data_IF_436167476560
#
_entry.id   IF_436167476560
#
_cell.length_a   1.000
_cell.length_b   1.000
_cell.length_c   1.000
_cell.angle_alpha   90.00
_cell.angle_beta   90.00
_cell.angle_gamma   90.00
#
_symmetry.space_group_name_H-M   'P 1'
#
loop_
_entity.id
_entity.type
_entity.pdbx_description
1 polymer ?
#
# COMPACT_ATOMS: atom_id res chain seq x y z
N UNK A 1 -1.60 -22.03 12.69
CA UNK A 1 -2.30 -20.52 12.81
C UNK A 1 -1.58 -19.60 11.60
N UNK A 2 -0.25 -19.70 11.97
CA UNK A 2 0.28 -18.45 11.05
C UNK A 2 0.46 -18.85 9.53
N UNK A 3 0.45 -20.12 9.08
CA UNK A 3 0.55 -20.52 7.58
C UNK A 3 -0.53 -19.94 6.87
N UNK A 4 -1.90 -19.96 7.67
CA UNK A 4 -3.25 -19.50 7.03
C UNK A 4 -3.44 -17.82 7.14
N UNK A 5 -2.85 -17.64 8.13
CA UNK A 5 -2.92 -16.11 8.32
C UNK A 5 -1.98 -14.89 7.29
N UNK A 6 -0.66 -15.85 7.00
CA UNK A 6 0.41 -15.78 6.02
C UNK A 6 -0.57 -15.59 4.47
N UNK A 7 -1.67 -16.42 4.42
CA UNK A 7 -2.56 -16.74 3.03
C UNK A 7 -3.23 -15.71 2.70
N UNK A 8 -4.10 -15.02 4.06
CA UNK A 8 -4.72 -14.06 4.18
C UNK A 8 -4.30 -13.12 3.41
N UNK A 9 -2.82 -12.61 4.40
CA UNK A 9 -1.91 -11.42 3.99
C UNK A 9 -1.74 -11.69 2.58
N UNK A 10 -1.06 -12.88 1.86
CA UNK A 10 -0.50 -12.57 0.69
C UNK A 10 -1.35 -12.40 -0.45
N UNK A 11 -2.81 -13.07 -0.34
CA UNK A 11 -3.82 -12.45 -1.05
C UNK A 11 -4.14 -10.81 -1.62
N UNK A 12 -4.43 -10.38 0.24
CA UNK A 12 -4.52 -8.58 0.10
C UNK A 12 -2.97 -7.93 -0.52
N UNK A 13 -1.69 -8.89 -0.44
CA UNK A 13 -0.91 -7.92 -0.97
C UNK A 13 -0.21 -8.32 -2.33
N UNK A 14 -0.92 -9.16 -2.42
CA UNK A 14 -1.14 -9.41 -4.49
C UNK A 14 -2.02 -8.24 -5.10
N UNK A 15 -2.97 -8.32 -4.35
CA UNK A 15 -4.04 -7.45 -5.23
C UNK A 15 -3.24 -5.21 -4.93
N UNK A 16 -2.56 -5.24 -3.85
CA UNK A 16 -1.77 -4.17 -3.72
C UNK A 16 -0.39 -3.94 -5.23
N UNK A 17 0.11 -4.80 -5.07
CA UNK A 17 1.13 -5.11 -5.96
C UNK A 17 0.10 -4.93 -7.55
N UNK A 18 -0.69 -5.73 -8.23
CA UNK A 18 -1.36 -5.02 -9.43
C UNK A 18 -1.93 -4.17 -9.68
N UNK A 19 -2.42 -3.44 -8.26
CA UNK A 19 -2.85 -1.98 -8.11
C UNK A 19 -1.87 -0.82 -8.92
N UNK A 20 -0.62 -1.07 -7.64
CA UNK A 20 0.57 -0.44 -8.18
C UNK A 20 1.02 -0.43 -9.90
N UNK A 21 1.09 -1.88 -10.35
CA UNK A 21 1.50 -2.03 -11.14
C UNK A 21 0.69 -0.93 -12.44
N UNK A 22 -0.56 -0.81 -11.84
CA UNK A 22 -1.55 -0.09 -12.79
C UNK A 22 -0.79 1.65 -12.69
N UNK A 23 0.23 1.77 -12.24
CA UNK A 23 0.27 3.26 -12.37
C UNK A 23 1.60 3.73 -13.08
N UNK A 24 1.59 2.46 -13.70
CA UNK A 24 2.91 2.90 -14.80
C UNK A 24 2.42 3.18 -15.98
N UNK A 25 2.75 3.71 -17.06
CA UNK A 25 2.68 4.80 -18.06
C UNK A 25 2.65 3.36 -19.08
N UNK A 26 1.54 2.48 -19.39
CA UNK A 26 1.46 1.52 -20.34
C UNK A 26 1.98 1.95 -21.98
N UNK A 27 2.17 2.99 -22.17
CA UNK A 27 2.85 2.66 -23.56
C UNK A 27 4.52 3.15 -23.68
N UNK A 28 5.08 2.59 -22.54
CA UNK A 28 6.49 2.59 -22.17
C UNK A 28 7.03 0.94 -22.62
N UNK A 29 8.52 1.25 -22.90
CA UNK A 29 9.08 0.24 -23.09
C UNK A 29 9.70 -0.66 -21.75
N UNK A 30 9.72 -2.05 -22.16
CA UNK A 30 10.90 -2.54 -21.04
C UNK A 30 11.90 -1.29 -20.67
N UNK A 31 12.74 -0.89 -21.30
CA UNK A 31 13.85 -0.02 -21.02
C UNK A 31 13.61 1.31 -20.57
N UNK A 32 12.47 1.91 -21.33
CA UNK A 32 11.77 2.95 -20.82
C UNK A 32 11.40 3.13 -19.24
N UNK A 33 11.18 2.31 -19.11
CA UNK A 33 10.50 1.71 -17.68
C UNK A 33 11.88 1.58 -16.86
N UNK A 34 12.57 1.18 -17.15
CA UNK A 34 14.44 0.31 -16.27
C UNK A 34 14.63 1.99 -15.99
N UNK A 35 14.60 2.50 -17.29
CA UNK A 35 15.28 4.09 -17.00
C UNK A 35 14.55 4.84 -16.16
N UNK A 36 13.38 5.09 -16.38
CA UNK A 36 12.35 6.11 -15.25
C UNK A 36 12.41 5.41 -13.68
N UNK A 37 12.48 3.87 -13.52
CA UNK A 37 12.52 3.33 -12.58
C UNK A 37 13.62 3.39 -11.90
N UNK A 38 14.94 3.66 -12.15
CA UNK A 38 16.25 4.08 -12.13
C UNK A 38 16.65 5.59 -11.59
N UNK A 39 15.68 6.33 -12.54
CA UNK A 39 15.63 7.58 -12.40
C UNK A 39 14.73 8.29 -10.62
N UNK A 40 13.87 7.59 -10.55
CA UNK A 40 12.91 7.78 -8.96
C UNK A 40 14.01 7.11 -7.92
N UNK A 41 14.32 5.80 -8.36
CA UNK A 41 15.73 5.62 -7.06
C UNK A 41 16.99 6.83 -6.68
N UNK A 42 16.96 7.29 -7.57
CA UNK A 42 17.92 8.05 -7.94
C UNK A 42 17.45 9.55 -6.80
N UNK A 43 16.40 9.72 -7.24
CA UNK A 43 15.26 10.70 -6.32
C UNK A 43 15.29 10.02 -5.22
N UNK A 44 14.22 9.20 -4.78
CA UNK A 44 14.38 8.67 -3.52
C UNK A 44 15.75 8.67 -2.82
N UNK A 45 16.79 8.69 -2.68
CA UNK A 45 17.98 8.14 -2.11
C UNK A 45 18.77 9.43 -1.96
N UNK A 46 18.57 10.23 -3.28
CA UNK A 46 19.41 12.06 -2.62
C UNK A 46 18.15 12.94 -1.78
N UNK A 47 16.92 12.31 -1.84
CA UNK A 47 15.83 13.09 -0.69
C UNK A 47 15.78 12.60 0.54
N UNK A 48 16.44 11.49 0.82
CA UNK A 48 17.05 10.66 2.06
C UNK A 48 18.25 11.54 2.42
N UNK A 49 19.37 11.31 1.61
CA UNK A 49 20.45 11.99 2.22
C UNK A 49 20.50 13.72 2.05
N UNK A 50 19.70 14.28 1.32
CA UNK A 50 19.19 15.70 2.01
C UNK A 50 18.48 16.27 3.03
N UNK A 51 17.68 14.89 3.63
CA UNK A 51 16.37 15.02 4.73
C UNK A 51 17.29 14.51 5.73
N UNK A 52 18.10 13.82 5.67
CA UNK A 52 18.77 13.16 7.11
C UNK A 52 19.67 13.84 7.80
N UNK A 53 18.63 13.40 9.36
CA UNK A 53 20.04 14.42 10.47
C UNK A 53 20.71 13.94 11.22
N UNK A 54 21.01 12.91 11.06
CA UNK A 54 21.78 11.65 11.50
C UNK A 54 22.95 11.71 10.37
N UNK A 55 24.47 12.36 10.34
CA UNK A 55 25.61 12.41 9.89
C UNK A 55 26.06 10.66 9.57
N UNK A 56 25.83 9.94 10.39
CA UNK A 56 26.10 8.22 10.22
C UNK A 56 25.56 7.67 9.15
N UNK A 57 24.59 8.23 8.90
CA UNK A 57 22.73 7.51 8.07
C UNK A 57 23.41 7.92 7.18
N UNK A 58 23.42 9.68 6.90
CA UNK A 58 23.66 10.03 5.91
C UNK A 58 24.49 9.84 5.02
N UNK A 59 26.05 9.12 5.51
CA UNK A 59 26.94 8.43 4.66
C UNK A 59 26.34 7.05 3.81
N UNK A 60 25.49 6.54 4.37
CA UNK A 60 24.98 5.20 4.25
C UNK A 60 23.48 5.98 2.80
N UNK A 61 22.81 6.55 3.12
CA UNK A 61 22.10 7.49 1.82
C UNK A 61 22.94 7.78 0.79
N UNK A 62 24.28 8.81 0.54
CA UNK A 62 24.91 8.72 -0.42
C UNK A 62 25.10 7.64 -1.07
N UNK A 63 25.63 6.49 -0.03
CA UNK A 63 26.24 5.47 -0.63
C UNK A 63 25.30 4.60 -1.44
N UNK A 64 24.07 4.32 -1.09
CA UNK A 64 22.85 3.52 -2.21
C UNK A 64 22.41 5.01 -2.89
N UNK A 65 22.37 6.27 -2.87
CA UNK A 65 22.82 7.02 -4.24
C UNK A 65 23.73 6.46 -5.48
N UNK A 66 24.72 6.88 -4.99
CA UNK A 66 25.88 6.27 -5.84
C UNK A 66 25.94 5.17 -6.52
N UNK A 67 25.46 3.75 -6.40
CA UNK A 67 24.86 2.63 -6.74
C UNK A 67 23.77 3.34 -7.94
N UNK A 68 22.91 3.64 -7.68
CA UNK A 68 21.15 3.78 -8.21
C UNK A 68 21.87 4.85 -9.42
N UNK A 69 23.19 5.61 -9.17
CA UNK A 69 23.46 6.55 -10.24
C UNK A 69 23.73 5.90 -11.14
N UNK A 70 25.02 4.55 -10.71
CA UNK A 70 25.26 3.62 -11.90
C UNK A 70 24.80 3.11 -12.64
N UNK A 71 23.50 2.38 -11.64
CA UNK A 71 22.53 1.52 -12.67
C UNK A 71 21.85 2.54 -13.41
N UNK A 72 21.37 4.03 -12.92
CA UNK A 72 20.79 4.82 -13.89
C UNK A 72 21.87 4.85 -15.19
N UNK A 73 23.35 4.95 -15.41
CA UNK A 73 24.33 4.72 -16.52
C UNK A 73 23.79 3.63 -17.02
N UNK A 74 23.96 2.42 -16.56
CA UNK A 74 23.45 1.04 -16.94
C UNK A 74 22.47 0.91 -18.31
N UNK A 75 20.88 1.18 -17.45
CA UNK A 75 19.72 1.87 -17.86
C UNK A 75 20.16 2.25 -19.07
N UNK A 76 20.58 3.26 -18.87
CA UNK A 76 20.76 4.68 -20.44
C UNK A 76 21.56 3.74 -21.95
N UNK A 77 22.56 3.07 -21.53
CA UNK A 77 23.34 2.26 -21.97
C UNK A 77 22.67 1.67 -22.79
N UNK A 78 21.63 0.38 -22.01
CA UNK A 78 21.07 -0.11 -22.76
C UNK A 78 19.76 0.33 -23.36
N UNK A 79 19.11 1.64 -23.21
CA UNK A 79 18.60 1.68 -23.95
C UNK A 79 19.00 2.09 -24.87
N UNK A 80 20.20 3.41 -24.93
CA UNK A 80 21.25 3.77 -26.47
C UNK A 80 21.46 2.81 -26.93
N UNK A 81 21.64 1.10 -26.79
CA UNK A 81 22.18 0.02 -27.22
C UNK A 81 21.19 -0.40 -28.26
N UNK A 82 19.84 -0.76 -27.81
CA UNK A 82 18.88 -1.80 -28.01
C UNK A 82 17.62 -0.85 -28.67
N UNK A 83 16.90 0.21 -28.47
CA UNK A 83 16.15 1.15 -29.01
C UNK A 83 16.35 2.14 -29.17
N UNK A 84 17.56 2.56 -29.36
CA UNK A 84 17.98 4.13 -30.33
C UNK A 84 17.71 5.02 -29.99
N UNK A 85 17.12 5.16 -28.30
CA UNK A 85 16.85 6.47 -27.77
C UNK A 85 17.69 6.86 -26.62
N UNK A 86 17.72 8.68 -26.29
CA UNK A 86 18.20 8.82 -25.60
C UNK A 86 17.44 9.35 -24.12
N UNK A 87 17.87 9.90 -22.98
CA UNK A 87 17.14 10.16 -21.74
C UNK A 87 16.18 10.69 -22.13
N UNK A 88 16.28 12.06 -22.87
CA UNK A 88 15.12 12.88 -23.07
C UNK A 88 13.89 12.68 -23.37
N UNK A 89 14.10 11.98 -24.59
CA UNK A 89 12.89 11.03 -25.00
C UNK A 89 12.33 10.43 -24.35
N UNK A 90 12.84 9.99 -23.10
CA UNK A 90 11.92 9.20 -22.31
C UNK A 90 11.51 10.02 -20.75
N UNK A 91 12.09 11.23 -20.53
CA UNK A 91 12.11 12.29 -19.50
C UNK A 91 12.75 13.21 -19.54
N UNK A 92 11.31 13.92 -20.47
CA UNK A 92 11.95 15.50 -20.96
C UNK A 92 12.43 16.72 -19.79
N UNK A 93 11.84 16.28 -18.70
CA UNK A 93 12.34 17.30 -17.67
C UNK A 93 13.04 16.12 -16.45
N UNK A 94 14.84 16.31 -16.24
CA UNK A 94 14.52 15.28 -15.79
C UNK A 94 14.97 16.01 -14.18
N UNK A 95 15.03 17.12 -14.02
CA UNK A 95 15.33 17.86 -12.28
C UNK A 95 14.47 17.55 -11.61
N UNK A 96 15.07 17.06 -10.36
CA UNK A 96 14.42 16.42 -9.60
C UNK A 96 13.45 17.27 -8.77
N UNK A 97 12.16 16.16 -8.73
CA UNK A 97 11.33 17.13 -8.17
C UNK A 97 12.11 17.71 -6.41
N UNK A 98 11.16 18.40 -5.42
CA UNK A 98 11.30 18.62 -4.28
C UNK A 98 11.80 17.07 -3.27
N UNK A 99 13.01 17.57 -2.63
CA UNK A 99 12.91 16.01 -2.09
C UNK A 99 11.51 15.49 -0.94
N UNK A 100 11.46 14.28 -1.29
CA UNK A 100 10.43 13.53 -0.42
C UNK A 100 11.29 13.46 1.34
N UNK A 101 10.27 14.15 1.70
CA UNK A 101 10.50 14.01 3.18
C UNK A 101 9.99 13.10 3.95
N UNK A 102 10.13 12.96 4.76
CA UNK A 102 10.03 11.33 5.67
C UNK A 102 9.59 12.32 6.98
N UNK A 103 8.08 12.54 6.98
CA UNK A 103 7.18 13.14 8.14
C UNK A 103 6.02 12.58 8.43
N UNK A 104 5.74 13.24 9.63
CA UNK A 104 4.40 12.41 10.25
C UNK A 104 3.22 12.15 9.55
N UNK A 105 2.46 11.19 8.92
CA UNK A 105 1.97 10.73 8.32
C UNK A 105 0.30 10.75 8.78
N UNK A 106 0.38 10.71 10.14
CA UNK A 106 -0.72 9.66 11.37
C UNK A 106 -2.14 10.30 10.96
N UNK A 107 -2.04 11.61 10.73
CA UNK A 107 -3.37 12.67 10.71
C UNK A 107 -4.34 12.26 9.37
N UNK A 108 -2.74 12.39 7.88
CA UNK A 108 -3.41 11.96 6.69
C UNK A 108 -3.70 10.76 7.05
N UNK A 109 -3.38 9.44 7.43
CA UNK A 109 -4.00 8.06 7.44
C UNK A 109 -4.89 8.08 8.25
N UNK A 110 -5.15 8.57 9.27
CA UNK A 110 -6.38 8.78 10.16
C UNK A 110 -7.59 9.60 9.42
N UNK A 111 -7.54 10.15 8.69
CA UNK A 111 -8.65 10.57 7.72
C UNK A 111 -8.83 9.83 6.82
N UNK A 112 -8.17 9.41 5.99
CA UNK A 112 -8.11 8.04 4.73
C UNK A 112 -8.96 6.77 5.57
N UNK A 113 -8.89 6.66 6.48
CA UNK A 113 -9.09 5.38 7.51
C UNK A 113 -10.48 6.08 7.69
N UNK A 114 -10.85 6.77 8.29
CA UNK A 114 -12.12 7.87 8.57
C UNK A 114 -13.09 7.99 7.47
N UNK A 115 -12.88 7.74 6.47
CA UNK A 115 -13.63 8.09 5.33
C UNK A 115 -13.44 7.15 4.57
N UNK A 116 -12.82 6.44 4.30
CA UNK A 116 -13.12 5.17 3.11
C UNK A 116 -13.18 4.04 3.37
N UNK A 117 -13.17 4.00 4.41
CA UNK A 117 -13.26 2.21 5.51
C UNK A 117 -14.34 1.60 4.51
N UNK A 118 -15.47 2.14 4.50
CA UNK A 118 -16.83 1.75 3.71
C UNK A 118 -16.35 1.60 1.91
N UNK A 119 -15.40 1.75 1.94
CA UNK A 119 -15.22 2.23 0.20
C UNK A 119 -14.94 0.74 -0.43
N UNK A 120 -15.28 0.23 -1.38
CA UNK A 120 -14.94 -1.04 -1.64
C UNK A 120 -15.14 -0.25 -3.77
N UNK A 121 -13.63 -1.19 -4.44
CA UNK A 121 -13.57 -0.59 -6.33
C UNK A 121 -14.51 -1.11 -6.89
N UNK A 122 -15.46 -0.60 -7.51
CA UNK A 122 -16.40 -0.81 -8.28
C UNK A 122 -16.06 -0.78 -10.06
N UNK A 123 -15.29 -1.26 -10.76
CA UNK A 123 -15.02 -1.10 -12.19
C UNK A 123 -13.98 0.17 -11.54
N UNK A 124 -13.61 1.28 -12.59
CA UNK A 124 -12.93 2.25 -12.26
C UNK A 124 -12.98 3.35 -11.22
N UNK A 125 -14.26 3.14 -10.24
CA UNK A 125 -14.12 4.11 -9.21
C UNK A 125 -14.13 3.39 -7.84
N UNK A 126 -14.64 3.80 -6.92
CA UNK A 126 -14.53 3.78 -5.45
C UNK A 126 -16.41 4.12 -4.97
N UNK A 127 -16.94 2.47 -4.61
CA UNK A 127 -18.25 2.86 -3.62
C UNK A 127 -18.26 2.46 -2.48
N UNK A 128 -19.21 3.44 -1.41
CA UNK A 128 -19.29 2.89 -0.27
C UNK A 128 -20.39 1.64 -0.41
N UNK A 129 -19.95 0.72 0.60
CA UNK A 129 -20.59 -0.68 0.31
C UNK A 129 -21.97 -0.34 1.57
N UNK A 130 -22.03 0.53 2.24
CA UNK A 130 -23.25 0.74 3.05
C UNK A 130 -24.54 1.07 2.33
N UNK A 131 -24.48 1.42 0.94
CA UNK A 131 -25.24 2.20 0.19
C UNK A 131 -25.34 1.55 -1.06
N UNK A 132 -24.57 0.89 -1.78
CA UNK A 132 -24.18 0.54 -3.38
C UNK A 132 -22.87 -0.50 -3.27
N UNK A 133 -23.08 -1.54 -2.50
CA UNK A 133 -22.20 -2.73 -2.68
C UNK A 133 -22.65 -3.00 -4.05
N UNK A 134 -21.79 -3.90 -4.94
CA UNK A 134 -21.44 -4.30 -6.15
C UNK A 134 -21.64 -5.78 -5.85
N UNK A 135 -22.38 -6.51 -6.92
CA UNK A 135 -22.42 -7.98 -6.63
C UNK A 135 -21.09 -8.45 -6.67
N UNK A 136 -20.60 -8.52 -7.80
CA UNK A 136 -18.88 -8.85 -7.84
C UNK A 136 -18.32 -8.92 -5.90
N UNK A 137 -18.67 -7.53 -5.72
CA UNK A 137 -18.03 -7.48 -3.99
C UNK A 137 -18.52 -8.70 -2.88
N UNK A 138 -20.13 -8.71 -3.09
CA UNK A 138 -20.43 -9.40 -2.19
C UNK A 138 -20.65 -11.27 -2.26
N UNK A 139 -20.26 -11.38 -3.85
CA UNK A 139 -19.97 -12.84 -4.26
C UNK A 139 -18.82 -13.13 -3.82
N UNK A 140 -17.88 -12.16 -4.08
CA UNK A 140 -15.80 -12.84 -3.62
C UNK A 140 -15.96 -12.43 -1.73
N UNK A 141 -17.01 -11.90 -1.19
CA UNK A 141 -16.86 -12.39 0.47
C UNK A 141 -17.52 -13.54 0.77
N UNK A 142 -18.06 -13.63 -0.34
CA UNK A 142 -18.83 -15.14 0.68
C UNK A 142 -18.22 -16.32 -0.04
N UNK A 143 -17.48 -15.96 -1.12
CA UNK A 143 -16.60 -17.00 -1.17
C UNK A 143 -15.30 -17.14 -0.68
N UNK A 144 -14.60 -16.23 -0.03
CA UNK A 144 -13.28 -15.74 0.53
C UNK A 144 -13.65 -16.09 2.30
N UNK A 145 -14.64 -15.52 2.71
CA UNK A 145 -15.06 -14.98 4.41
C UNK A 145 -16.26 -15.47 4.92
N UNK A 146 -17.00 -16.63 4.25
CA UNK A 146 -18.01 -17.19 4.61
C UNK A 146 -17.55 -19.04 4.73
N UNK A 147 -17.96 -19.76 6.02
CA UNK A 147 -18.38 -18.61 7.15
C UNK A 147 -17.20 -17.87 8.01
N UNK A 148 -17.67 -16.90 8.47
CA UNK A 148 -16.73 -15.70 9.25
C UNK A 148 -15.68 -16.84 10.46
N UNK A 149 -16.12 -17.19 10.76
CA UNK A 149 -15.95 -17.86 12.02
C UNK A 149 -14.23 -18.80 11.26
N UNK A 150 -14.41 -19.03 10.50
CA UNK A 150 -13.06 -19.65 9.29
C UNK A 150 -11.86 -18.41 8.81
N UNK A 151 -12.24 -17.65 9.06
CA UNK A 151 -11.16 -16.30 9.05
C UNK A 151 -10.39 -16.24 9.71
N UNK A 152 -9.35 -16.74 9.64
CA UNK A 152 -8.03 -16.82 10.71
C UNK A 152 -7.43 -15.45 11.38
N UNK A 153 -7.52 -14.07 10.38
CA UNK A 153 -7.24 -12.63 11.37
C UNK A 153 -8.44 -12.74 12.23
N UNK A 154 -9.65 -12.98 11.95
CA UNK A 154 -10.78 -13.02 13.20
C UNK A 154 -10.54 -13.88 14.83
N UNK A 155 -10.47 -14.96 13.90
CA UNK A 155 -9.91 -16.20 14.96
C UNK A 155 -9.28 -15.94 16.05
N UNK A 156 -7.78 -15.20 15.31
CA UNK A 156 -6.93 -14.80 15.63
C UNK A 156 -6.73 -13.17 16.57
N UNK A 157 -7.69 -12.29 16.14
CA UNK A 157 -7.74 -11.23 17.21
C UNK A 157 -8.60 -11.51 18.20
N UNK A 158 -9.95 -12.51 18.66
CA UNK A 158 -10.84 -13.04 18.95
C UNK A 158 -9.69 -13.96 20.22
N UNK A 159 -8.72 -15.02 19.88
CA UNK A 159 -8.22 -15.78 21.06
C UNK A 159 -7.29 -14.34 21.66
N UNK A 160 -6.61 -13.69 20.97
CA UNK A 160 -5.96 -13.04 21.67
C UNK A 160 -6.65 -11.61 22.74
N UNK A 161 -7.60 -11.63 22.22
CA UNK A 161 -8.64 -10.53 23.34
C UNK A 161 -9.21 -11.29 24.32
N UNK A 162 -8.67 -12.73 24.46
CA UNK A 162 -9.73 -13.41 24.85
C UNK A 162 -8.38 -13.70 26.32
N UNK A 163 -7.10 -13.45 25.71
CA UNK A 163 -6.04 -13.79 26.77
C UNK A 163 -5.81 -12.52 27.11
N UNK A 164 -5.78 -11.27 26.75
CA UNK A 164 -5.08 -10.01 27.05
C UNK A 164 -5.99 -9.08 27.31
N UNK A 165 -7.32 -9.27 27.22
CA UNK A 165 -8.48 -8.16 27.74
C UNK A 165 -8.52 -6.99 26.45
N UNK A 166 -7.76 -6.97 25.55
CA UNK A 166 -7.84 -6.07 24.61
C UNK A 166 -7.10 -6.70 23.55
N UNK A 167 -7.30 -6.27 22.22
CA UNK A 167 -6.89 -6.34 21.10
C UNK A 167 -5.47 -5.33 21.26
N UNK A 168 -4.30 -5.94 20.19
CA UNK A 168 -2.88 -5.61 19.95
C UNK A 168 -2.71 -4.21 19.01
N UNK A 169 -3.70 -3.15 18.61
CA UNK A 169 -3.74 -2.02 18.12
C UNK A 169 -2.87 -0.97 18.83
N UNK A 170 -2.13 -0.41 18.13
CA UNK A 170 -1.35 0.95 18.73
C UNK A 170 -2.26 1.84 18.48
N UNK A 171 -3.02 3.16 18.85
CA UNK A 171 -3.17 4.27 19.03
C UNK A 171 -2.61 5.40 19.68
N UNK A 172 -2.74 6.19 19.13
CA UNK A 172 -1.85 7.49 19.70
C UNK A 172 -3.36 8.89 19.84
N UNK A 173 -4.99 8.35 19.83
CA UNK A 173 -5.84 8.92 19.86
C UNK A 173 -6.56 8.33 19.56
N UNK A 174 -7.90 8.25 19.80
CA UNK A 174 -9.16 7.25 19.66
C UNK A 174 -9.15 7.13 17.88
N UNK A 175 -10.22 5.64 17.58
CA UNK A 175 -9.80 5.46 15.98
C UNK A 175 -11.01 6.05 15.48
N UNK A 176 -10.46 6.94 14.52
CA UNK A 176 -11.44 7.58 13.36
C UNK A 176 -12.91 6.95 13.44
N UNK A 177 -12.49 5.47 12.91
CA UNK A 177 -14.15 5.04 12.91
C UNK A 177 -14.62 4.18 14.38
N UNK A 178 -15.55 5.05 14.25
CA UNK A 178 -16.31 4.88 15.47
C UNK A 178 -16.52 3.54 16.11
N UNK A 179 -17.15 2.32 15.36
CA UNK A 179 -17.26 1.37 15.28
C UNK A 179 -15.88 0.08 15.43
N UNK A 180 -14.84 0.96 15.25
CA UNK A 180 -13.80 0.27 15.50
C UNK A 180 -12.81 0.81 16.71
N UNK A 181 -13.87 1.51 17.56
CA UNK A 181 -13.66 1.93 19.17
C UNK A 181 -13.43 1.01 20.05
N UNK A 182 -14.31 0.08 20.02
CA UNK A 182 -14.34 -1.38 20.77
C UNK A 182 -12.98 -2.54 20.97
N UNK A 183 -11.76 -2.00 22.03
CA UNK A 183 -10.91 -2.93 21.76
C UNK A 183 -11.11 -4.08 22.60
N UNK A 184 -12.15 -4.26 23.12
CA UNK A 184 -12.48 -5.76 23.69
C UNK A 184 -13.45 -6.72 22.83
N UNK A 185 -14.06 -6.33 21.53
CA UNK A 185 -13.85 -7.08 20.93
C UNK A 185 -13.99 -7.05 19.33
N UNK A 186 -13.88 -7.90 18.42
CA UNK A 186 -13.54 -7.85 17.17
C UNK A 186 -14.81 -7.12 16.33
N UNK A 187 -14.54 -6.55 15.41
CA UNK A 187 -15.56 -5.63 14.61
C UNK A 187 -15.35 -6.50 13.12
N UNK A 188 -16.41 -7.80 12.80
CA UNK A 188 -16.24 -8.13 11.73
C UNK A 188 -17.10 -7.68 10.29
N UNK A 189 -17.72 -6.34 10.58
CA UNK A 189 -18.68 -5.97 9.62
C UNK A 189 -18.63 -4.82 9.25
N UNK A 190 -17.46 -3.78 9.69
CA UNK A 190 -16.73 -2.68 9.19
C UNK A 190 -16.22 -3.03 7.84
N UNK A 191 -16.63 -2.03 6.73
CA UNK A 191 -16.79 -2.33 5.10
C UNK A 191 -17.37 -3.49 4.81
N UNK A 192 -18.60 -4.32 5.16
CA UNK A 192 -18.92 -5.25 5.18
C UNK A 192 -20.20 -4.96 5.36
N UNK A 193 -21.04 -3.99 5.63
CA UNK A 193 -22.23 -3.80 6.55
C UNK A 193 -23.29 -4.88 5.95
N UNK A 194 -23.47 -5.00 4.46
CA UNK A 194 -24.45 -5.66 3.46
C UNK A 194 -24.20 -7.18 4.12
N UNK A 195 -23.27 -7.53 4.37
CA UNK A 195 -22.86 -9.14 4.77
C UNK A 195 -23.23 -9.17 6.42
N UNK A 196 -23.53 -8.48 6.76
CA UNK A 196 -23.80 -8.46 8.63
C UNK A 196 -25.07 -8.34 8.64
N UNK A 197 -26.28 -8.49 7.77
CA UNK A 197 -27.57 -7.32 8.39
C UNK A 197 -28.54 -9.23 8.54
N UNK A 198 -27.95 -10.10 7.83
CA UNK A 198 -28.81 -11.47 8.37
C UNK A 198 -28.04 -12.28 9.76
N UNK A 199 -27.59 -11.68 10.64
CA UNK A 199 -27.10 -12.72 11.88
C UNK A 199 -28.20 -11.81 12.63
N UNK A 200 -29.53 -11.98 12.71
CA UNK A 200 -30.16 -11.79 13.80
C UNK A 200 -31.38 -12.69 13.80
#
# INVERSE_FOLDING_TARGET
>A
MGRRLYQEIGMVEEQHVTQYGSLLKPCMSRLENLLVHQYVECWLYWSCYETETDTRIRGIWQFMFEQELKHLHIALELLRQYEKKDWQEVIPDAEFPAPLVLESNIEYVRCVLGSTVNDTACRERYVDVRNNAPETFIRYQRMVNDPVRNVMSHTFIEDYIRKNGEDYRFEVAPNPVPELRDRTKDNICVGRQPLCRNRY
#
